data_IF_026245188814
#
_entry.id   IF_026245188814
#
_cell.length_a   1.000
_cell.length_b   1.000
_cell.length_c   1.000
_cell.angle_alpha   90.00
_cell.angle_beta   90.00
_cell.angle_gamma   90.00
#
_symmetry.space_group_name_H-M   'P 1'
#
loop_
_entity.id
_entity.type
_entity.pdbx_description
1 polymer ?
#
# COMPACT_ATOMS: atom_id res chain seq x y z
N UNK A 1 1.06 38.70 2.54
CA UNK A 1 1.05 37.65 0.79
C UNK A 1 0.92 36.90 1.46
N UNK A 2 0.00 35.63 0.80
CA UNK A 2 0.01 34.38 0.85
C UNK A 2 -1.23 33.74 0.95
N UNK A 3 -2.34 34.25 1.07
CA UNK A 3 -4.00 33.95 0.97
C UNK A 3 -4.41 33.79 -0.65
N UNK A 4 -3.89 34.70 -1.41
CA UNK A 4 -4.17 33.78 -3.02
C UNK A 4 -3.68 32.12 -3.47
N UNK A 5 -2.62 32.48 -2.77
CA UNK A 5 -2.03 31.24 -3.12
C UNK A 5 -2.35 30.08 -2.44
N UNK A 6 -2.81 30.19 -0.92
CA UNK A 6 -3.20 29.28 -0.39
C UNK A 6 -4.37 28.83 -0.81
N UNK A 7 -5.40 29.64 -1.23
CA UNK A 7 -6.80 29.26 -1.77
C UNK A 7 -6.52 29.12 -3.06
N UNK A 8 -5.54 28.99 -4.02
CA UNK A 8 -5.36 27.90 -5.54
C UNK A 8 -5.05 26.92 -4.86
N UNK A 9 -4.09 26.63 -3.64
CA UNK A 9 -3.58 25.13 -3.27
C UNK A 9 -4.77 25.07 -2.79
N UNK A 10 -5.50 25.62 -1.68
CA UNK A 10 -7.25 24.56 -1.59
C UNK A 10 -7.93 24.39 -2.73
N UNK A 11 -7.98 24.91 -3.83
CA UNK A 11 -8.94 24.88 -4.35
C UNK A 11 -8.22 23.40 -5.34
N UNK A 12 -7.25 23.58 -6.00
CA UNK A 12 -6.23 22.05 -6.04
C UNK A 12 -6.41 20.86 -5.52
N UNK A 13 -6.82 21.33 -3.97
CA UNK A 13 -7.36 19.44 -3.84
C UNK A 13 -8.26 18.52 -4.38
N UNK A 14 -9.08 19.28 -4.89
CA UNK A 14 -9.65 18.62 -5.88
C UNK A 14 -9.24 17.53 -7.34
N UNK A 15 -7.67 18.33 -7.43
CA UNK A 15 -6.83 17.73 -8.82
C UNK A 15 -6.16 16.29 -7.89
N UNK A 16 -6.67 16.02 -6.30
CA UNK A 16 -5.63 15.22 -5.72
C UNK A 16 -6.69 13.80 -6.38
N UNK A 17 -6.21 12.53 -7.01
CA UNK A 17 -6.58 11.15 -7.28
C UNK A 17 -7.05 11.45 -8.57
N UNK A 18 -6.82 12.64 -9.51
CA UNK A 18 -7.25 12.83 -11.01
C UNK A 18 -6.07 12.92 -11.98
N UNK A 19 -6.02 11.92 -13.11
CA UNK A 19 -5.08 12.47 -13.99
C UNK A 19 -3.87 13.82 -14.20
N UNK A 20 -4.65 14.91 -14.13
CA UNK A 20 -4.12 15.96 -13.94
C UNK A 20 -3.34 16.31 -12.83
N UNK A 21 -3.32 15.48 -11.29
CA UNK A 21 -2.80 15.44 -10.14
C UNK A 21 -1.09 15.59 -10.34
N UNK A 22 -0.38 17.27 -10.24
CA UNK A 22 1.03 16.59 -10.18
C UNK A 22 1.58 15.99 -9.43
N UNK A 23 1.03 15.27 -8.35
CA UNK A 23 1.83 14.22 -7.42
C UNK A 23 1.00 12.75 -7.71
N UNK A 24 0.59 12.99 -8.86
CA UNK A 24 -0.44 11.05 -9.06
C UNK A 24 0.57 10.78 -9.71
N UNK A 25 1.37 11.35 -10.62
CA UNK A 25 2.31 10.04 -11.64
C UNK A 25 3.47 9.64 -10.71
N UNK A 26 4.09 10.26 -10.06
CA UNK A 26 5.28 9.57 -9.75
C UNK A 26 4.95 7.93 -9.21
N UNK A 27 6.10 7.60 -9.41
CA UNK A 27 6.29 6.28 -9.57
C UNK A 27 6.20 5.54 -7.49
N UNK A 28 6.63 6.34 -7.12
CA UNK A 28 6.22 5.88 -5.09
C UNK A 28 4.49 6.06 -5.62
N UNK A 29 4.08 7.31 -6.17
CA UNK A 29 2.73 7.21 -5.34
C UNK A 29 1.78 5.79 -6.20
N UNK A 30 2.54 5.35 -7.64
CA UNK A 30 2.12 4.44 -8.04
C UNK A 30 1.95 2.93 -7.45
N UNK A 31 3.63 2.67 -6.78
CA UNK A 31 4.09 1.55 -6.15
C UNK A 31 2.59 1.23 -4.85
N UNK A 32 2.38 2.70 -4.05
CA UNK A 32 1.60 2.55 -3.00
C UNK A 32 0.57 2.42 -3.36
N UNK A 33 -0.27 3.04 -4.28
CA UNK A 33 -1.95 2.37 -4.87
C UNK A 33 -1.84 0.91 -5.05
N UNK A 34 -0.54 0.22 -5.76
CA UNK A 34 -0.68 -1.12 -5.87
C UNK A 34 -0.66 -1.82 -4.91
N UNK A 35 0.13 -1.84 -4.22
CA UNK A 35 0.24 -2.30 -2.54
C UNK A 35 -0.68 -2.31 -1.54
N UNK A 36 -1.37 -1.13 -1.61
CA UNK A 36 -2.66 -1.20 -0.97
C UNK A 36 -3.80 -2.44 -1.32
N UNK A 37 -3.76 -2.22 -2.73
CA UNK A 37 -4.81 -3.36 -3.55
C UNK A 37 -4.23 -4.91 -3.00
N UNK A 38 -3.19 -5.08 -3.52
CA UNK A 38 -2.32 -6.23 -3.03
C UNK A 38 -2.48 -6.81 -1.80
N UNK A 39 -2.42 -5.71 -0.66
CA UNK A 39 -2.65 -6.38 0.69
C UNK A 39 -3.95 -6.30 0.66
N UNK A 40 -4.73 -5.85 0.98
CA UNK A 40 -6.38 -6.44 0.50
C UNK A 40 -6.73 -7.41 0.00
N UNK A 41 -6.34 -7.71 -1.28
CA UNK A 41 -6.64 -8.95 -1.82
C UNK A 41 -6.14 -10.50 -0.73
N UNK A 42 -4.75 -9.97 -0.36
CA UNK A 42 -4.43 -11.11 0.48
C UNK A 42 -5.23 -11.22 1.76
N UNK A 43 -5.20 -10.11 2.34
CA UNK A 43 -5.70 -10.12 3.45
C UNK A 43 -7.36 -10.84 3.57
N UNK A 44 -8.13 -10.72 2.35
CA UNK A 44 -9.39 -11.24 1.92
C UNK A 44 -9.10 -13.54 1.73
N UNK A 45 -8.19 -13.34 0.88
CA UNK A 45 -7.77 -14.62 0.79
C UNK A 45 -7.52 -15.73 2.22
N UNK A 46 -6.84 -15.01 3.10
CA UNK A 46 -6.09 -14.98 4.64
C UNK A 46 -7.78 -15.15 5.38
N UNK A 47 -8.68 -14.66 5.13
CA UNK A 47 -9.78 -14.22 6.49
C UNK A 47 -10.68 -15.51 5.44
N UNK A 48 -10.74 -15.56 4.47
CA UNK A 48 -11.76 -16.44 3.73
C UNK A 48 -11.37 -18.27 4.21
N UNK A 49 -10.02 -18.31 4.06
CA UNK A 49 -8.97 -19.45 4.63
C UNK A 49 -8.76 -20.51 5.99
N UNK A 50 -9.02 -18.71 6.86
CA UNK A 50 -8.87 -18.92 8.39
C UNK A 50 -9.35 -19.73 9.30
N UNK A 51 -8.67 -20.46 10.33
CA UNK A 51 -8.94 -21.53 11.31
C UNK A 51 -7.56 -21.58 12.19
N UNK A 52 -8.37 -22.01 13.17
CA UNK A 52 -7.47 -21.83 14.34
C UNK A 52 -6.25 -22.49 14.41
N UNK A 53 -5.77 -23.12 13.36
CA UNK A 53 -4.55 -23.83 13.55
C UNK A 53 -3.51 -22.84 12.70
N UNK A 54 -4.35 -22.25 11.89
CA UNK A 54 -3.08 -21.08 11.52
C UNK A 54 -3.29 -19.61 11.55
N UNK A 55 -3.69 -19.45 12.74
CA UNK A 55 -3.84 -17.45 13.07
C UNK A 55 -2.73 -16.99 13.12
N UNK A 56 -1.78 -17.79 14.30
CA UNK A 56 -0.64 -17.25 14.30
C UNK A 56 0.26 -16.37 12.87
N UNK A 57 0.21 -17.59 11.97
CA UNK A 57 0.67 -17.11 10.38
C UNK A 57 -0.03 -16.02 9.76
N UNK A 58 -1.39 -15.84 10.14
CA UNK A 58 -2.42 -14.89 9.55
C UNK A 58 -2.20 -13.72 10.22
N UNK A 59 -1.83 -13.72 11.73
CA UNK A 59 -1.72 -12.10 12.07
C UNK A 59 -0.14 -11.70 11.79
N UNK A 60 0.79 -12.80 11.54
CA UNK A 60 2.03 -11.87 11.17
C UNK A 60 2.51 -11.76 9.65
N UNK A 61 1.62 -12.67 9.13
CA UNK A 61 1.64 -11.88 7.30
C UNK A 61 0.40 -10.23 7.41
N UNK A 62 -0.25 -10.45 8.05
CA UNK A 62 -1.56 -9.37 8.30
C UNK A 62 -0.11 -7.97 8.75
N UNK A 63 0.94 -7.97 9.70
CA UNK A 63 2.16 -7.40 10.25
C UNK A 63 2.83 -6.97 9.52
N UNK A 64 3.17 -7.83 8.77
CA UNK A 64 4.07 -7.81 7.62
C UNK A 64 4.46 -6.35 6.83
N UNK A 65 2.76 -6.11 6.64
CA UNK A 65 2.40 -5.05 6.31
C UNK A 65 3.49 -3.50 6.38
N UNK A 66 3.60 -3.62 8.02
CA UNK A 66 3.96 -2.61 9.31
C UNK A 66 5.66 -2.25 8.53
N UNK A 67 5.95 -2.98 7.77
CA UNK A 67 7.67 -2.89 7.37
C UNK A 67 7.74 -2.29 6.13
N UNK A 68 6.55 -2.19 5.55
CA UNK A 68 6.72 -1.30 4.37
C UNK A 68 6.26 0.09 4.82
N UNK A 69 7.13 0.95 5.49
CA UNK A 69 7.69 1.94 5.94
C UNK A 69 9.20 3.04 5.51
N UNK A 70 9.11 4.22 5.34
CA UNK A 70 10.31 4.47 4.66
C UNK A 70 9.89 5.74 3.30
N UNK A 71 11.17 6.69 3.05
CA UNK A 71 10.85 7.66 2.54
C UNK A 71 11.27 6.64 0.86
N UNK A 72 11.17 7.23 -0.29
CA UNK A 72 11.64 7.13 -1.68
C UNK A 72 12.56 6.12 -2.01
N UNK A 73 13.30 5.49 -2.00
CA UNK A 73 14.17 4.14 -2.60
C UNK A 73 13.76 3.23 -1.51
N UNK A 74 13.89 3.74 -0.20
CA UNK A 74 13.52 2.34 0.81
C UNK A 74 12.10 1.70 0.45
N UNK A 75 11.41 2.80 0.05
CA UNK A 75 9.62 2.11 0.18
C UNK A 75 9.86 1.54 -1.50
N UNK A 76 10.82 1.55 -2.52
CA UNK A 76 10.48 0.57 -3.56
C UNK A 76 11.31 -0.61 -3.15
N UNK A 77 12.52 -0.60 -2.63
CA UNK A 77 12.90 -1.38 -1.99
C UNK A 77 11.74 -2.69 -1.24
N UNK A 78 11.70 -1.84 -0.30
CA UNK A 78 11.19 -2.66 0.76
C UNK A 78 9.68 -3.31 0.09
N UNK A 79 8.84 -2.40 -0.56
CA UNK A 79 7.44 -3.09 -1.39
C UNK A 79 7.76 -3.89 -2.53
N UNK A 80 8.82 -4.32 -2.82
CA UNK A 80 9.34 -5.31 -3.78
C UNK A 80 9.85 -6.69 -2.67
N UNK A 81 10.14 -6.54 -1.57
CA UNK A 81 10.44 -7.85 -0.96
C UNK A 81 8.79 -8.41 0.26
N UNK A 82 8.22 -7.03 0.41
CA UNK A 82 6.72 -7.77 0.99
C UNK A 82 6.22 -8.30 -0.10
N UNK A 83 6.23 -7.87 -1.69
CA UNK A 83 5.43 -8.74 -2.45
C UNK A 83 5.35 -10.38 -2.73
N UNK A 84 7.21 -10.59 -2.44
CA UNK A 84 7.73 -11.64 -2.96
C UNK A 84 7.22 -12.34 -1.14
N UNK A 85 7.41 -12.04 -0.29
CA UNK A 85 7.22 -12.56 0.99
C UNK A 85 5.47 -12.92 1.25
N UNK A 86 4.58 -11.98 0.33
CA UNK A 86 3.15 -12.36 0.36
C UNK A 86 3.34 -13.62 -0.09
N UNK A 87 3.34 -13.49 -2.06
CA UNK A 87 3.40 -14.37 -2.53
C UNK A 87 3.53 -16.05 -1.93
N UNK A 88 4.62 -15.64 -1.15
CA UNK A 88 5.00 -17.32 -0.62
C UNK A 88 4.42 -17.60 0.47
N UNK A 89 3.56 -16.94 1.25
CA UNK A 89 3.09 -16.92 2.19
C UNK A 89 1.60 -17.29 2.16
N UNK A 90 0.92 -16.82 1.02
CA UNK A 90 -0.42 -16.87 0.77
C UNK A 90 -0.34 -17.93 -0.62
N UNK A 91 0.86 -18.63 -0.86
CA UNK A 91 0.56 -20.09 -1.29
C UNK A 91 0.36 -21.50 -0.45
N UNK A 92 0.76 -21.16 0.58
CA UNK A 92 1.06 -21.61 1.72
C UNK A 92 -0.65 -21.71 2.45
N UNK A 93 -1.48 -21.01 2.33
CA UNK A 93 -2.86 -20.26 2.99
C UNK A 93 -4.17 -20.87 1.80
N UNK A 94 -3.59 -21.13 0.35
CA UNK A 94 -4.70 -21.65 -0.32
C UNK A 94 -4.13 -23.26 -0.36
#
# INVERSE_FOLDING_TARGET
>A
VGRPVMRLMAAGRRLRGTPFGPFGRTEVRRLERALVAEYRAAIATVAANLSAGNLDEAVDLAASAMDVRGYERLKLERGGAFREGLERRLAAFA
#
